data_IF_826017955455
#
_entry.id   IF_826017955455
#
_cell.length_a   1.000
_cell.length_b   1.000
_cell.length_c   1.000
_cell.angle_alpha   90.00
_cell.angle_beta   90.00
_cell.angle_gamma   90.00
#
_symmetry.space_group_name_H-M   'P 1'
#
loop_
_entity.id
_entity.type
_entity.pdbx_description
1 polymer ?
#
# COMPACT_ATOMS: atom_id res chain seq x y z
N UNK A 1 -20.51 -8.30 10.58
CA UNK A 1 -21.55 -9.45 10.45
C UNK A 1 -20.53 -10.49 11.39
N UNK A 2 -20.95 -10.65 12.25
CA UNK A 2 -19.74 -11.92 13.20
C UNK A 2 -20.01 -13.30 12.48
N UNK A 3 -18.95 -13.83 11.98
CA UNK A 3 -19.08 -15.12 11.43
C UNK A 3 -18.80 -16.54 11.62
N UNK A 4 -20.31 -16.82 11.60
CA UNK A 4 -20.91 -18.14 12.68
C UNK A 4 -19.91 -19.41 12.81
N UNK A 5 -19.48 -19.38 11.26
CA UNK A 5 -18.98 -20.42 10.92
C UNK A 5 -17.49 -20.55 11.20
N UNK A 6 -17.18 -19.21 12.04
CA UNK A 6 -15.45 -19.35 12.35
C UNK A 6 -15.14 -19.86 13.99
N UNK A 7 -16.46 -20.29 14.23
CA UNK A 7 -15.91 -20.72 16.19
C UNK A 7 -16.19 -22.28 15.72
N UNK A 8 -16.41 -23.13 14.37
CA UNK A 8 -16.56 -24.40 14.28
C UNK A 8 -15.26 -25.10 13.80
N UNK A 9 -14.60 -25.70 14.42
CA UNK A 9 -13.31 -26.29 13.88
C UNK A 9 -13.67 -28.05 13.42
N UNK A 10 -13.89 -27.97 12.05
CA UNK A 10 -14.23 -28.53 11.32
C UNK A 10 -13.21 -30.37 11.27
N UNK A 11 -13.86 -31.53 11.09
CA UNK A 11 -12.32 -32.25 10.72
C UNK A 11 -12.76 -32.42 8.70
N UNK A 12 -11.57 -32.66 8.31
CA UNK A 12 -10.96 -32.62 6.93
C UNK A 12 -12.22 -33.09 5.84
N UNK A 13 -13.23 -34.09 6.48
CA UNK A 13 -14.10 -34.93 5.74
C UNK A 13 -15.38 -34.17 5.84
N UNK A 14 -15.39 -33.30 7.10
CA UNK A 14 -16.55 -31.81 6.90
C UNK A 14 -16.29 -31.39 5.66
N UNK A 15 -14.55 -30.40 5.90
CA UNK A 15 -14.70 -29.53 4.94
C UNK A 15 -14.99 -30.41 3.45
N UNK A 16 -14.07 -31.86 3.20
CA UNK A 16 -14.34 -32.35 1.63
C UNK A 16 -16.31 -32.45 1.37
N UNK A 17 -16.86 -32.89 2.12
CA UNK A 17 -18.70 -32.94 2.24
C UNK A 17 -18.79 -31.34 1.50
N UNK A 18 -18.48 -30.27 2.17
CA UNK A 18 -18.99 -29.16 1.74
C UNK A 18 -18.39 -28.46 0.38
N UNK A 19 -17.23 -28.73 0.50
CA UNK A 19 -16.58 -28.30 -0.76
C UNK A 19 -17.26 -29.31 -2.06
N UNK A 20 -17.23 -30.72 -1.86
CA UNK A 20 -18.22 -31.29 -2.88
C UNK A 20 -19.67 -31.17 -3.58
N UNK A 21 -20.09 -31.24 -2.19
CA UNK A 21 -21.74 -30.91 -2.46
C UNK A 21 -22.05 -29.46 -2.26
N UNK A 22 -21.27 -28.70 -1.96
CA UNK A 22 -22.21 -26.95 -1.83
C UNK A 22 -20.98 -26.44 -2.67
N UNK A 23 -20.39 -26.30 -2.07
CA UNK A 23 -19.12 -25.32 -2.80
C UNK A 23 -19.09 -25.25 -4.86
N UNK A 24 -18.72 -26.97 -5.03
CA UNK A 24 -18.46 -27.41 -6.51
C UNK A 24 -19.28 -27.19 -7.05
N UNK A 25 -20.81 -27.50 -7.17
CA UNK A 25 -21.75 -27.35 -7.71
C UNK A 25 -22.17 -26.10 -8.15
N UNK A 26 -22.06 -24.57 -7.66
CA UNK A 26 -22.37 -23.80 -7.68
C UNK A 26 -21.25 -23.15 -8.94
N UNK A 27 -19.74 -23.41 -8.68
CA UNK A 27 -18.89 -23.15 -9.72
C UNK A 27 -18.19 -23.68 -10.90
N UNK A 28 -18.66 -24.94 -11.07
CA UNK A 28 -18.74 -25.85 -12.34
C UNK A 28 -19.84 -25.63 -13.43
N UNK A 29 -20.34 -24.84 -13.43
CA UNK A 29 -21.36 -24.45 -14.42
C UNK A 29 -20.58 -23.07 -15.55
N UNK A 30 -19.78 -22.18 -14.47
CA UNK A 30 -18.61 -21.32 -15.20
C UNK A 30 -17.29 -21.55 -14.55
N UNK A 31 -16.84 -22.53 -15.14
CA UNK A 31 -15.46 -22.94 -14.75
C UNK A 31 -14.37 -21.75 -14.99
N UNK A 32 -13.48 -21.81 -14.29
CA UNK A 32 -12.29 -20.96 -14.82
C UNK A 32 -11.42 -21.29 -15.77
N UNK A 33 -11.09 -20.52 -16.85
CA UNK A 33 -11.03 -21.15 -17.86
C UNK A 33 -9.32 -21.06 -17.90
N UNK A 34 -8.23 -20.71 -17.07
CA UNK A 34 -7.10 -21.05 -17.01
C UNK A 34 -6.67 -22.12 -16.20
N UNK A 35 -7.34 -22.70 -15.78
CA UNK A 35 -7.56 -23.66 -14.60
C UNK A 35 -8.05 -25.22 -15.22
N UNK A 36 -7.48 -26.41 -14.89
CA UNK A 36 -7.95 -28.20 -14.53
C UNK A 36 -8.55 -28.31 -13.59
N UNK A 37 -10.16 -28.14 -13.74
CA UNK A 37 -11.02 -28.55 -12.82
C UNK A 37 -10.94 -30.24 -12.20
N UNK A 38 -9.95 -31.09 -12.74
CA UNK A 38 -9.86 -32.28 -12.40
C UNK A 38 -8.44 -31.88 -11.14
N UNK A 39 -8.14 -31.37 -11.20
CA UNK A 39 -6.36 -31.22 -10.76
C UNK A 39 -6.24 -29.47 -9.80
N UNK A 40 -7.27 -28.56 -10.42
CA UNK A 40 -6.59 -27.14 -9.39
C UNK A 40 -5.15 -26.53 -10.19
N UNK A 41 -4.63 -27.56 -11.29
CA UNK A 41 -3.55 -26.74 -11.60
C UNK A 41 -4.09 -25.56 -12.86
N UNK A 42 -2.70 -25.01 -12.75
CA UNK A 42 -2.75 -23.83 -14.30
C UNK A 42 -2.54 -24.69 -15.40
N UNK A 43 -3.60 -23.87 -16.37
CA UNK A 43 -3.57 -24.71 -17.86
C UNK A 43 -2.51 -23.50 -18.68
N UNK A 44 -2.02 -24.39 -19.36
CA UNK A 44 -1.12 -23.57 -20.89
C UNK A 44 -1.47 -22.77 -21.79
N UNK A 45 -2.73 -23.01 -21.60
CA UNK A 45 -3.83 -22.29 -22.74
C UNK A 45 -5.53 -22.24 -21.23
N UNK A 46 -5.89 -21.20 -22.46
CA UNK A 46 -7.06 -21.18 -21.52
C UNK A 46 -7.97 -22.60 -22.39
N UNK A 47 -8.97 -23.13 -21.33
CA UNK A 47 -9.87 -24.01 -21.86
C UNK A 47 -11.24 -23.15 -22.33
N UNK A 48 -12.09 -23.95 -23.58
CA UNK A 48 -13.47 -22.97 -23.78
C UNK A 48 -12.95 -22.02 -24.84
N UNK A 49 -11.89 -22.25 -25.53
CA UNK A 49 -11.28 -21.30 -26.86
C UNK A 49 -11.28 -19.80 -26.49
N UNK A 50 -11.35 -18.71 -27.66
CA UNK A 50 -11.37 -17.16 -27.45
C UNK A 50 -12.18 -16.30 -26.74
N UNK A 51 -13.55 -16.82 -26.75
CA UNK A 51 -14.66 -16.71 -25.95
C UNK A 51 -14.43 -17.10 -24.07
N UNK A 52 -13.85 -18.04 -23.82
CA UNK A 52 -13.95 -18.58 -22.35
C UNK A 52 -13.80 -17.41 -21.05
N UNK A 53 -12.97 -16.33 -21.68
CA UNK A 53 -12.82 -15.50 -20.57
C UNK A 53 -14.24 -14.83 -20.00
N UNK A 54 -15.62 -14.68 -21.10
CA UNK A 54 -16.10 -13.78 -21.22
C UNK A 54 -17.25 -14.95 -20.43
N UNK A 55 -17.45 -16.33 -21.26
CA UNK A 55 -18.37 -17.59 -20.54
C UNK A 55 -18.39 -17.45 -19.48
N UNK A 56 -17.41 -17.13 -18.77
CA UNK A 56 -17.06 -17.55 -17.08
C UNK A 56 -17.89 -16.38 -16.51
N UNK A 57 -18.49 -15.26 -16.87
CA UNK A 57 -19.07 -14.87 -16.18
C UNK A 57 -20.90 -14.48 -16.54
N UNK A 58 -21.34 -15.42 -17.22
CA UNK A 58 -22.72 -15.98 -17.73
C UNK A 58 -23.14 -16.98 -17.05
N UNK A 59 -24.13 -16.66 -16.09
CA UNK A 59 -25.41 -18.21 -15.32
C UNK A 59 -24.01 -18.24 -14.03
N UNK A 60 -23.34 -17.28 -13.61
CA UNK A 60 -22.68 -18.04 -12.21
C UNK A 60 -23.77 -17.90 -11.12
N UNK A 61 -24.18 -19.16 -11.01
CA UNK A 61 -24.91 -19.62 -9.92
C UNK A 61 -24.21 -19.37 -8.31
N UNK A 62 -23.22 -19.74 -8.15
CA UNK A 62 -22.32 -19.33 -7.29
C UNK A 62 -22.78 -17.74 -6.43
N UNK A 63 -22.99 -16.49 -7.14
CA UNK A 63 -23.96 -15.25 -6.66
C UNK A 63 -25.26 -15.43 -6.40
N UNK A 64 -25.79 -16.78 -6.89
CA UNK A 64 -27.31 -16.78 -6.44
C UNK A 64 -27.77 -16.85 -4.98
N UNK A 65 -26.40 -17.58 -4.49
CA UNK A 65 -26.44 -18.59 -3.06
C UNK A 65 -25.73 -17.19 -2.31
N UNK A 66 -26.50 -16.35 -0.77
CA UNK A 66 -26.04 -15.82 0.39
C UNK A 66 -24.74 -16.32 1.01
N UNK A 67 -23.71 -16.25 1.04
CA UNK A 67 -22.55 -16.56 2.00
C UNK A 67 -21.74 -18.04 1.12
N UNK A 68 -21.73 -18.20 -0.16
CA UNK A 68 -20.89 -18.61 -0.71
C UNK A 68 -19.77 -18.28 -0.76
N UNK A 69 -19.55 -17.18 -0.49
CA UNK A 69 -17.96 -17.15 -0.87
C UNK A 69 -17.35 -16.81 0.29
N UNK A 70 -18.01 -16.77 1.62
CA UNK A 70 -17.81 -17.05 2.82
C UNK A 70 -17.94 -18.72 3.26
N UNK A 71 -18.25 -19.12 2.78
CA UNK A 71 -18.09 -21.16 2.88
C UNK A 71 -16.55 -21.36 2.07
N UNK A 72 -16.50 -20.78 1.39
CA UNK A 72 -15.41 -21.32 0.49
C UNK A 72 -13.73 -20.16 1.76
N UNK A 73 -14.48 -19.33 2.08
CA UNK A 73 -13.47 -18.74 2.82
C UNK A 73 -13.39 -19.88 4.43
N UNK A 74 -14.35 -20.19 4.69
CA UNK A 74 -13.96 -20.68 5.96
C UNK A 74 -13.55 -22.68 5.67
N UNK A 75 -13.59 -22.49 4.50
CA UNK A 75 -13.20 -23.90 3.90
C UNK A 75 -11.62 -24.09 4.07
N UNK A 76 -10.92 -22.64 3.27
CA UNK A 76 -9.92 -22.35 3.28
C UNK A 76 -9.21 -21.90 4.43
N UNK A 77 -9.84 -21.71 5.12
CA UNK A 77 -9.14 -21.40 6.69
C UNK A 77 -9.20 -22.54 7.67
N UNK A 78 -9.81 -23.82 7.36
CA UNK A 78 -9.42 -24.81 8.32
C UNK A 78 -8.72 -26.23 7.66
N UNK A 79 -8.53 -25.86 6.18
CA UNK A 79 -7.22 -26.60 6.18
C UNK A 79 -6.06 -27.09 6.41
N UNK A 80 -5.79 -28.40 6.57
CA UNK A 80 -4.37 -28.47 6.96
C UNK A 80 -3.36 -28.71 6.30
N UNK A 81 -2.29 -28.31 6.36
CA UNK A 81 -1.13 -28.40 5.42
C UNK A 81 -1.00 -29.74 4.41
N UNK A 82 -1.40 -31.15 5.27
CA UNK A 82 -1.27 -32.15 4.74
C UNK A 82 -2.63 -32.32 3.54
N UNK A 83 -3.79 -31.42 4.27
CA UNK A 83 -4.75 -31.74 3.24
C UNK A 83 -5.18 -31.25 1.97
N UNK A 84 -4.26 -30.14 1.86
CA UNK A 84 -4.52 -29.32 0.64
C UNK A 84 -4.07 -30.14 -0.56
N UNK A 85 -2.88 -31.24 -0.51
CA UNK A 85 -3.35 -31.64 -1.63
C UNK A 85 -3.90 -32.33 -1.69
N UNK A 86 -4.64 -33.09 -1.22
CA UNK A 86 -6.30 -33.91 -1.51
C UNK A 86 -7.61 -33.09 -1.85
N UNK A 87 -7.56 -31.44 -1.12
CA UNK A 87 -8.44 -30.51 -1.71
C UNK A 87 -8.33 -29.41 -2.46
N UNK A 88 -7.09 -29.31 -3.44
CA UNK A 88 -6.32 -28.82 -4.09
C UNK A 88 -7.29 -28.27 -5.27
N UNK A 89 -8.03 -29.25 -5.45
CA UNK A 89 -8.68 -28.95 -7.22
C UNK A 89 -10.08 -28.60 -6.69
N UNK A 90 -10.59 -28.59 -5.39
CA UNK A 90 -11.77 -27.97 -5.05
C UNK A 90 -11.72 -26.16 -4.39
N UNK A 91 -10.73 -26.03 -4.66
CA UNK A 91 -10.46 -25.21 -3.47
C UNK A 91 -9.77 -23.89 -4.79
N UNK A 92 -9.09 -24.53 -5.61
CA UNK A 92 -8.28 -23.89 -6.13
C UNK A 92 -9.26 -22.03 -7.23
N UNK A 93 -10.31 -23.41 -8.05
CA UNK A 93 -11.42 -22.71 -9.02
C UNK A 93 -11.95 -21.76 -8.16
N UNK A 94 -12.81 -22.18 -7.49
CA UNK A 94 -13.54 -20.69 -6.53
C UNK A 94 -13.13 -20.01 -6.20
N UNK A 95 -11.65 -19.79 -5.51
CA UNK A 95 -10.66 -18.84 -5.22
C UNK A 95 -10.39 -17.83 -6.44
N UNK A 96 -10.12 -18.48 -7.57
CA UNK A 96 -9.90 -17.60 -9.06
C UNK A 96 -11.03 -17.51 -9.40
N UNK A 97 -11.87 -17.73 -9.07
CA UNK A 97 -12.91 -17.21 -10.02
C UNK A 97 -13.43 -15.89 -9.64
N UNK A 98 -13.46 -16.03 -7.81
CA UNK A 98 -13.60 -14.74 -7.02
C UNK A 98 -12.70 -13.70 -7.60
N UNK A 99 -11.22 -14.00 -7.62
CA UNK A 99 -10.24 -13.34 -8.28
C UNK A 99 -10.39 -12.32 -9.14
N UNK A 100 -10.85 -13.19 -10.49
CA UNK A 100 -10.79 -12.79 -11.57
C UNK A 100 -12.36 -12.44 -11.87
N UNK A 101 -13.49 -12.26 -11.15
CA UNK A 101 -14.90 -11.60 -11.18
C UNK A 101 -14.81 -10.45 -11.52
N UNK A 102 -15.91 -9.74 -12.15
CA UNK A 102 -15.60 -8.01 -12.77
C UNK A 102 -16.04 -7.31 -11.48
N UNK A 103 -16.85 -7.75 -10.25
CA UNK A 103 -17.22 -6.95 -9.13
C UNK A 103 -16.37 -6.84 -7.95
N UNK A 104 -15.87 -5.60 -7.61
CA UNK A 104 -15.08 -5.51 -6.29
C UNK A 104 -15.38 -6.28 -5.33
N UNK A 105 -16.40 -6.40 -4.89
CA UNK A 105 -17.11 -7.18 -3.52
C UNK A 105 -16.64 -8.82 -3.75
N UNK A 106 -16.82 -9.32 -5.04
CA UNK A 106 -16.16 -10.48 -5.38
C UNK A 106 -14.87 -10.78 -5.20
N UNK A 107 -13.99 -9.69 -5.73
CA UNK A 107 -12.78 -9.91 -5.93
C UNK A 107 -11.76 -9.69 -4.51
N UNK A 108 -12.49 -8.77 -3.63
CA UNK A 108 -12.53 -8.25 -1.88
C UNK A 108 -12.58 -9.65 -0.98
N UNK A 109 -13.48 -10.92 -1.85
CA UNK A 109 -13.26 -12.28 -0.97
C UNK A 109 -12.41 -12.86 -1.48
N UNK A 110 -12.04 -12.91 -3.46
CA UNK A 110 -10.56 -13.61 -3.51
C UNK A 110 -9.53 -13.69 -2.90
N UNK A 111 -9.57 -12.27 -2.65
CA UNK A 111 -8.00 -11.74 -2.21
C UNK A 111 -8.19 -12.14 -0.99
N UNK A 112 -9.20 -12.56 0.04
CA UNK A 112 -9.17 -12.71 1.73
C UNK A 112 -8.73 -14.22 1.47
N UNK A 113 -9.13 -15.20 0.45
CA UNK A 113 -9.54 -16.22 0.21
C UNK A 113 -7.62 -17.06 -0.45
N UNK A 114 -7.27 -16.09 -1.07
CA UNK A 114 -5.75 -16.20 -1.74
C UNK A 114 -4.67 -15.70 -0.69
N UNK A 115 -5.20 -14.80 0.48
CA UNK A 115 -4.27 -14.41 1.67
C UNK A 115 -4.37 -15.53 2.61
N UNK A 116 -5.41 -16.32 3.02
CA UNK A 116 -5.53 -17.28 3.67
C UNK A 116 -5.04 -18.75 3.00
N UNK A 117 -5.18 -19.26 1.82
CA UNK A 117 -4.39 -20.04 0.85
C UNK A 117 -2.84 -19.96 1.30
N UNK A 118 -2.40 -18.34 0.69
CA UNK A 118 -0.86 -18.29 0.62
C UNK A 118 -0.08 -18.44 2.30
N UNK A 119 -0.45 -18.34 3.12
CA UNK A 119 -0.32 -18.03 4.55
C UNK A 119 -0.30 -19.80 5.05
N UNK A 120 -0.96 -20.64 4.48
CA UNK A 120 -1.27 -21.86 5.08
C UNK A 120 -1.09 -22.68 3.64
N UNK A 121 -0.74 -23.01 2.84
CA UNK A 121 -0.34 -24.13 1.95
C UNK A 121 1.52 -24.09 1.75
N UNK A 122 1.69 -25.28 1.49
CA UNK A 122 2.73 -25.76 1.46
C UNK A 122 3.34 -24.81 0.23
N UNK A 123 4.51 -23.92 0.01
CA UNK A 123 5.32 -23.17 -0.57
C UNK A 123 5.13 -24.12 -1.84
N UNK A 124 5.49 -25.58 -1.73
CA UNK A 124 6.16 -26.20 -2.87
C UNK A 124 4.34 -26.49 -3.74
N UNK A 125 3.34 -26.80 -3.62
CA UNK A 125 1.83 -26.97 -4.14
C UNK A 125 1.82 -25.53 -4.91
N UNK A 126 1.93 -24.13 -4.38
CA UNK A 126 2.15 -23.31 -5.06
C UNK A 126 2.59 -23.25 -6.48
N UNK A 127 3.84 -23.48 -6.21
CA UNK A 127 4.77 -23.23 -7.42
C UNK A 127 4.43 -24.62 -8.19
N UNK A 128 4.53 -26.01 -8.02
CA UNK A 128 4.59 -26.72 -8.51
C UNK A 128 2.95 -26.97 -9.66
N UNK A 129 1.93 -26.32 -9.19
CA UNK A 129 0.57 -26.43 -9.23
C UNK A 129 0.47 -25.22 -10.81
N UNK A 130 1.67 -24.25 -10.45
CA UNK A 130 1.49 -22.88 -11.58
C UNK A 130 0.49 -22.19 -10.90
N UNK A 131 0.02 -22.27 -9.49
CA UNK A 131 -0.88 -21.33 -9.45
C UNK A 131 -0.50 -19.98 -8.92
N UNK A 132 0.89 -20.04 -8.28
CA UNK A 132 1.82 -18.88 -7.84
C UNK A 132 1.65 -17.50 -9.02
N UNK A 133 1.78 -18.15 -9.98
CA UNK A 133 1.98 -17.13 -11.61
C UNK A 133 0.68 -16.86 -11.80
N UNK A 134 -0.56 -17.65 -11.83
CA UNK A 134 -2.00 -17.00 -11.69
C UNK A 134 -2.51 -16.08 -11.01
N UNK A 135 -2.14 -16.27 -9.26
CA UNK A 135 -2.10 -15.53 -8.50
C UNK A 135 -1.80 -13.85 -8.57
N UNK A 136 -0.35 -14.21 -8.91
CA UNK A 136 -0.09 -12.73 -9.80
C UNK A 136 -0.23 -11.88 -10.43
N UNK A 137 -0.59 -12.69 -11.72
CA UNK A 137 -1.42 -12.15 -12.70
C UNK A 137 -2.76 -11.28 -12.07
N UNK A 138 -3.73 -11.61 -10.90
CA UNK A 138 -5.08 -12.08 -11.25
C UNK A 138 -5.08 -10.85 -9.71
N UNK A 139 -3.93 -10.97 -8.96
CA UNK A 139 -3.73 -9.73 -8.13
C UNK A 139 -2.74 -8.50 -8.40
N UNK A 140 -2.32 -8.23 -9.72
CA UNK A 140 -1.59 -7.27 -10.59
C UNK A 140 -3.46 -6.58 -10.70
N UNK A 141 -4.06 -7.23 -12.10
CA UNK A 141 -5.42 -6.55 -11.75
C UNK A 141 -6.32 -5.95 -10.62
N UNK A 142 -5.93 -6.01 -9.68
CA UNK A 142 -6.79 -5.25 -8.14
C UNK A 142 -6.06 -3.79 -8.41
N UNK A 143 -5.42 -3.21 -8.95
CA UNK A 143 -4.45 -2.03 -9.37
C UNK A 143 -5.25 -1.46 -10.29
N UNK A 144 -5.69 -2.36 -11.42
CA UNK A 144 -6.62 -1.62 -12.64
C UNK A 144 -7.99 -1.38 -12.04
N UNK A 145 -8.22 -1.63 -10.73
CA UNK A 145 -10.04 -1.33 -10.71
C UNK A 145 -10.29 -0.33 -10.12
N UNK A 146 -10.02 0.53 -10.33
CA UNK A 146 -10.42 1.67 -10.24
C UNK A 146 -11.61 2.74 -10.10
N UNK A 147 -12.13 3.52 -9.49
CA UNK A 147 -13.36 4.73 -9.61
C UNK A 147 -14.51 3.30 -8.63
N UNK A 148 -14.05 2.81 -7.80
CA UNK A 148 -15.11 1.81 -7.33
C UNK A 148 -15.26 2.09 -6.24
N UNK A 149 -15.98 2.42 -5.23
CA UNK A 149 -15.96 2.50 -3.86
C UNK A 149 -15.51 1.60 -2.99
N UNK A 150 -15.33 0.19 -3.26
CA UNK A 150 -14.38 -0.62 -2.66
C UNK A 150 -12.92 -0.52 -2.81
N UNK A 151 -12.41 0.39 -4.18
CA UNK A 151 -11.51 0.51 -4.60
C UNK A 151 -9.98 0.43 -3.20
N UNK A 152 -10.39 1.57 -2.58
CA UNK A 152 -9.68 2.09 -1.43
C UNK A 152 -9.03 0.38 -0.87
N UNK A 153 -10.51 -0.18 0.35
CA UNK A 153 -10.28 -1.72 0.73
C UNK A 153 -9.39 -2.37 0.00
N UNK A 154 -9.84 -2.62 -1.76
CA UNK A 154 -8.98 -3.37 -2.19
C UNK A 154 -7.84 -3.32 -2.10
N UNK A 155 -7.36 -2.64 -2.61
CA UNK A 155 -5.61 -2.38 -2.80
C UNK A 155 -5.76 -2.75 -1.28
N UNK A 156 -6.04 -2.07 -0.19
CA UNK A 156 -5.01 -2.42 1.15
C UNK A 156 -4.98 -3.92 1.45
N UNK A 157 -6.42 -4.66 0.70
CA UNK A 157 -5.87 -6.37 0.97
C UNK A 157 -5.14 -7.02 -0.12
N UNK A 158 -5.13 -6.04 -1.10
CA UNK A 158 -4.37 -6.74 -2.38
C UNK A 158 -2.90 -6.70 -1.95
N UNK A 159 -2.18 -5.52 -1.83
CA UNK A 159 -1.07 -4.89 -1.46
C UNK A 159 -0.11 -6.00 -0.52
N UNK A 160 -0.25 -6.22 0.34
CA UNK A 160 0.26 -7.06 1.52
C UNK A 160 0.22 -8.64 0.84
N UNK A 161 -1.33 -8.63 0.32
CA UNK A 161 -1.52 -10.34 0.14
C UNK A 161 -0.31 -10.63 -1.47
N UNK A 162 0.06 -9.34 -2.07
CA UNK A 162 0.79 -9.48 -2.93
C UNK A 162 2.16 -9.59 -2.52
N UNK A 163 2.69 -9.40 -1.53
CA UNK A 163 3.95 -8.86 -0.97
C UNK A 163 4.39 -10.37 -0.53
N UNK A 164 3.18 -11.33 0.24
CA UNK A 164 3.06 -12.45 0.70
C UNK A 164 3.23 -13.40 -0.08
N UNK A 165 2.63 -13.46 -1.09
CA UNK A 165 2.77 -14.38 -2.67
C UNK A 165 4.27 -14.27 -3.10
N UNK A 166 4.82 -12.89 -3.01
CA UNK A 166 5.91 -13.23 -3.63
C UNK A 166 7.09 -13.75 -2.71
N UNK A 167 6.99 -13.44 -1.47
CA UNK A 167 7.85 -14.03 -0.49
C UNK A 167 7.68 -15.29 0.31
N UNK A 168 6.83 -15.99 -0.81
CA UNK A 168 6.51 -17.47 -0.93
C UNK A 168 7.26 -17.95 -1.94
N UNK A 169 6.73 -17.58 -2.83
CA UNK A 169 7.21 -17.85 -4.40
C UNK A 169 9.08 -17.79 -4.27
N UNK A 170 9.46 -16.39 -3.96
CA UNK A 170 10.82 -16.36 -4.77
C UNK A 170 11.45 -15.72 -3.41
N UNK A 171 13.02 -16.59 -3.37
CA UNK A 171 13.60 -16.58 -2.61
C UNK A 171 14.37 -14.98 -2.06
N UNK A 172 14.38 -14.62 -0.66
CA UNK A 172 14.38 -13.15 -0.39
C UNK A 172 15.69 -12.35 -1.31
N UNK A 173 16.79 -13.05 -2.00
CA UNK A 173 17.64 -12.45 -2.44
C UNK A 173 17.78 -12.28 -4.08
N UNK A 174 16.32 -13.21 -4.69
CA UNK A 174 16.44 -13.43 -6.18
C UNK A 174 16.11 -12.52 -6.91
N UNK A 175 16.53 -11.82 -8.11
CA UNK A 175 16.34 -10.95 -8.80
C UNK A 175 15.15 -10.87 -9.28
N UNK A 176 14.49 -11.94 -9.27
CA UNK A 176 12.61 -12.09 -9.72
C UNK A 176 11.84 -11.31 -8.53
N UNK A 177 12.45 -11.99 -7.47
CA UNK A 177 11.50 -11.52 -6.35
C UNK A 177 11.56 -9.87 -6.15
N UNK A 178 12.44 -9.13 -6.54
CA UNK A 178 12.57 -7.67 -6.91
C UNK A 178 12.22 -7.30 -7.75
N UNK A 179 12.34 -7.64 -9.12
CA UNK A 179 11.32 -7.36 -9.93
C UNK A 179 9.97 -7.33 -10.24
N UNK A 180 9.58 -8.24 -9.08
CA UNK A 180 8.53 -8.53 -8.86
C UNK A 180 7.83 -7.43 -7.91
N UNK A 181 8.50 -7.03 -7.13
CA UNK A 181 8.37 -5.67 -5.87
C UNK A 181 8.31 -4.35 -6.62
N UNK A 182 9.13 -4.58 -7.89
CA UNK A 182 9.51 -3.17 -8.65
C UNK A 182 7.91 -3.02 -9.59
N UNK A 183 7.81 -4.15 -10.23
CA UNK A 183 6.25 -3.99 -10.60
C UNK A 183 5.27 -3.42 -9.70
N UNK A 184 5.02 -4.42 -8.68
CA UNK A 184 4.47 -3.55 -7.35
C UNK A 184 4.05 -2.30 -7.16
N UNK A 185 5.43 -1.51 -7.22
CA UNK A 185 5.37 0.01 -6.82
C UNK A 185 5.45 1.11 -8.22
N UNK A 186 6.12 0.56 -9.03
CA UNK A 186 6.53 1.04 -10.13
C UNK A 186 5.35 0.97 -11.36
N UNK A 187 4.88 -0.16 -11.61
CA UNK A 187 3.87 -0.30 -12.79
C UNK A 187 2.50 -0.21 -12.32
N UNK A 188 2.54 -1.09 -10.91
CA UNK A 188 0.84 -0.99 -10.70
C UNK A 188 0.39 0.38 -9.62
N UNK A 189 1.21 0.65 -8.61
CA UNK A 189 0.91 2.38 -7.89
C UNK A 189 1.09 2.90 -8.52
N UNK A 190 2.40 3.57 -8.90
CA UNK A 190 2.91 4.54 -9.55
C UNK A 190 2.20 4.63 -11.16
N UNK A 191 2.43 3.73 -11.59
CA UNK A 191 1.75 3.44 -13.23
C UNK A 191 0.38 3.57 -13.21
N UNK A 192 -0.33 3.03 -12.67
CA UNK A 192 -1.73 2.52 -12.48
C UNK A 192 -2.80 3.47 -11.64
N UNK A 193 -2.39 3.08 -10.63
CA UNK A 193 -2.78 3.94 -9.58
C UNK A 193 -2.85 5.30 -9.42
N UNK A 194 -1.83 5.97 -9.30
CA UNK A 194 -1.48 7.83 -9.54
C UNK A 194 -1.47 8.16 -10.73
N UNK A 195 -1.46 6.96 -11.89
CA UNK A 195 -1.40 7.54 -13.17
C UNK A 195 -3.00 8.10 -13.34
N UNK A 196 -3.99 7.34 -13.14
CA UNK A 196 -5.26 6.96 -13.58
C UNK A 196 -6.43 7.87 -12.30
N UNK A 197 -5.96 7.31 -11.61
CA UNK A 197 -6.52 7.23 -9.77
C UNK A 197 -6.38 8.85 -9.05
N UNK A 198 -5.39 9.81 -9.83
CA UNK A 198 -4.93 11.02 -9.00
C UNK A 198 -6.10 11.83 -8.50
N UNK A 199 -7.42 11.83 -9.19
CA UNK A 199 -8.48 12.72 -8.46
C UNK A 199 -9.34 11.99 -7.73
N UNK A 200 -8.86 10.67 -7.32
CA UNK A 200 -9.89 10.08 -5.80
C UNK A 200 -8.46 10.05 -5.14
N UNK A 201 -8.98 10.81 -4.24
CA UNK A 201 -8.60 11.21 -2.61
C UNK A 201 -8.14 9.85 -1.83
N UNK A 202 -9.26 9.05 -2.14
CA UNK A 202 -9.50 8.10 -0.96
C UNK A 202 -8.88 6.69 -1.51
N UNK A 203 -8.57 6.64 -2.82
CA UNK A 203 -7.32 5.57 -3.12
C UNK A 203 -6.39 6.16 -2.99
N UNK A 204 -5.98 7.59 -3.13
CA UNK A 204 -4.60 8.03 -3.43
C UNK A 204 -4.37 7.47 -1.71
N UNK A 205 -4.67 8.23 -0.42
CA UNK A 205 -4.96 7.42 0.21
C UNK A 205 -4.64 6.59 0.88
N UNK A 206 -5.17 5.06 0.49
CA UNK A 206 -5.17 4.11 0.48
C UNK A 206 -3.81 3.68 -0.42
N UNK A 207 -3.52 4.14 -0.78
CA UNK A 207 -2.17 3.54 -1.88
C UNK A 207 -0.76 4.48 -1.03
N UNK A 208 -1.07 5.26 -0.10
CA UNK A 208 -0.05 6.05 0.64
C UNK A 208 0.44 5.13 2.16
N UNK A 209 -0.50 4.72 2.69
CA UNK A 209 -0.83 3.99 3.77
C UNK A 209 -0.11 2.54 3.31
N UNK A 210 0.18 2.66 2.04
CA UNK A 210 0.47 0.69 1.88
C UNK A 210 2.09 1.00 1.55
N UNK A 211 2.74 2.42 1.17
CA UNK A 211 3.86 2.43 1.10
C UNK A 211 4.76 1.84 1.48
N UNK A 212 4.66 1.69 3.05
CA UNK A 212 5.62 1.97 3.95
C UNK A 212 6.00 0.39 4.06
N UNK A 213 4.81 -0.64 3.75
CA UNK A 213 5.24 -2.17 3.89
C UNK A 213 5.89 -2.44 2.43
N UNK A 214 5.72 -1.38 1.29
CA UNK A 214 6.65 -2.41 -0.27
C UNK A 214 7.90 -1.29 0.23
N UNK A 215 8.27 -0.24 0.88
CA UNK A 215 9.35 0.16 1.49
C UNK A 215 10.68 -1.18 2.68
N UNK A 216 9.47 -1.26 3.10
CA UNK A 216 10.42 -2.46 4.10
C UNK A 216 11.07 -3.56 3.14
N UNK A 217 10.33 -3.67 2.38
CA UNK A 217 10.22 -5.03 1.62
C UNK A 217 12.01 -4.84 0.38
N UNK A 218 11.42 -3.64 -0.59
CA UNK A 218 12.86 -3.19 -1.35
C UNK A 218 13.62 -2.17 -0.69
N UNK A 219 13.90 -2.28 0.55
CA UNK A 219 14.75 -1.54 1.14
C UNK A 219 15.67 -0.38 0.52
N UNK A 220 16.87 0.21 0.24
CA UNK A 220 17.54 1.21 -0.74
C UNK A 220 17.08 0.95 -1.76
N UNK A 221 16.56 0.28 -2.21
CA UNK A 221 15.72 -0.31 -3.91
C UNK A 221 15.14 1.03 -4.09
N UNK A 222 13.87 1.24 -3.35
CA UNK A 222 13.16 2.08 -3.02
C UNK A 222 13.75 3.81 -3.72
N UNK A 223 14.69 3.77 -3.39
CA UNK A 223 15.44 5.36 -4.06
C UNK A 223 15.33 5.74 -6.10
N UNK A 224 15.24 4.20 -6.79
CA UNK A 224 15.10 4.34 -7.64
C UNK A 224 13.29 4.57 -8.29
N UNK A 225 12.95 5.19 -7.32
CA UNK A 225 11.81 5.95 -7.47
C UNK A 225 11.21 7.24 -6.70
N UNK A 226 12.09 7.44 -5.97
CA UNK A 226 12.16 9.13 -5.42
C UNK A 226 11.35 10.25 -6.12
N UNK A 227 11.68 10.57 -7.53
CA UNK A 227 11.55 11.66 -8.26
C UNK A 227 9.86 11.06 -8.33
N UNK A 228 8.87 10.30 -8.04
CA UNK A 228 7.64 9.89 -7.82
C UNK A 228 7.03 10.37 -6.61
N UNK A 229 7.60 9.70 -5.57
CA UNK A 229 7.24 9.48 -4.33
C UNK A 229 7.51 10.39 -3.99
N UNK A 230 8.81 11.07 -3.86
CA UNK A 230 8.61 12.64 -3.21
C UNK A 230 8.28 13.53 -3.55
N UNK A 231 7.42 14.09 -4.62
CA UNK A 231 7.05 15.29 -4.72
C UNK A 231 4.94 14.19 -4.32
N UNK A 232 4.88 13.13 -4.91
CA UNK A 232 3.41 12.81 -3.88
C UNK A 232 3.24 13.07 -2.49
N UNK A 233 4.12 12.48 -1.91
CA UNK A 233 3.86 12.64 -0.46
C UNK A 233 4.37 14.29 0.48
N UNK A 234 4.61 15.05 -0.57
CA UNK A 234 4.95 16.38 -0.06
C UNK A 234 3.47 17.21 -0.78
N UNK A 235 2.96 16.58 -1.91
CA UNK A 235 1.65 17.45 -2.53
C UNK A 235 1.11 17.98 -1.60
N UNK A 236 0.30 17.43 -0.48
CA UNK A 236 -0.77 17.85 0.48
C UNK A 236 -0.57 18.95 1.48
N UNK A 237 0.70 19.36 1.91
CA UNK A 237 1.57 20.46 2.22
C UNK A 237 1.86 21.38 1.22
N UNK A 238 2.40 21.10 -0.31
CA UNK A 238 2.02 22.59 -1.02
C UNK A 238 0.74 22.86 -1.86
N UNK A 239 -0.58 21.99 -1.82
CA UNK A 239 -1.48 22.65 -2.40
C UNK A 239 -1.77 23.51 -2.02
N UNK A 240 -2.76 24.62 -3.28
CA UNK A 240 -3.39 25.46 -3.00
C UNK A 240 -4.34 25.44 -2.04
N UNK A 241 -4.64 26.55 -1.49
CA UNK A 241 -5.68 27.45 -0.65
C UNK A 241 -7.34 26.44 -0.73
N UNK A 242 -6.92 26.78 -2.14
CA UNK A 242 -8.33 26.20 -2.75
C UNK A 242 -8.87 24.88 -2.70
N UNK A 243 -7.71 24.12 -2.93
CA UNK A 243 -8.06 22.52 -2.91
C UNK A 243 -7.91 22.08 -1.38
N UNK A 244 -8.98 21.51 -0.93
CA UNK A 244 -9.05 20.78 -0.02
C UNK A 244 -8.53 19.42 0.24
N UNK A 245 -7.31 19.25 1.11
CA UNK A 245 -6.81 17.89 1.43
C UNK A 245 -7.41 17.36 2.50
N UNK A 246 -7.64 16.25 2.75
CA UNK A 246 -8.38 15.78 3.81
C UNK A 246 -6.95 15.30 4.87
N UNK A 247 -7.27 15.28 6.42
CA UNK A 247 -6.80 15.30 6.95
C UNK A 247 -5.98 14.46 7.26
N UNK A 248 -6.56 13.25 6.98
CA UNK A 248 -6.06 11.63 6.71
C UNK A 248 -4.75 11.93 5.96
N UNK A 249 -5.29 12.31 4.53
CA UNK A 249 -4.24 12.23 3.27
C UNK A 249 -2.69 13.16 3.75
N UNK A 250 -2.82 14.06 4.76
CA UNK A 250 -1.77 14.74 4.70
C UNK A 250 -0.96 14.13 6.22
N UNK A 251 -1.05 13.16 6.80
CA UNK A 251 -1.53 12.44 8.21
C UNK A 251 -0.21 11.43 7.69
N UNK A 252 -0.75 10.57 6.76
CA UNK A 252 -0.47 9.51 6.09
C UNK A 252 0.90 9.70 5.08
N UNK A 253 0.43 10.81 4.59
CA UNK A 253 1.80 11.42 3.82
C UNK A 253 2.88 11.71 4.73
N UNK A 254 2.86 12.56 6.05
CA UNK A 254 3.90 13.19 6.63
C UNK A 254 4.77 11.37 6.99
N UNK A 255 3.63 10.31 7.53
CA UNK A 255 4.14 9.14 8.11
C UNK A 255 4.69 8.13 6.96
N UNK A 256 4.30 8.18 5.76
CA UNK A 256 5.31 7.56 4.43
C UNK A 256 6.27 8.81 4.44
N UNK A 257 6.33 9.62 4.29
CA UNK A 257 7.05 10.47 4.22
C UNK A 257 8.79 10.26 5.21
N UNK A 258 8.56 9.75 6.44
CA UNK A 258 9.12 9.61 7.41
C UNK A 258 9.63 8.53 6.96
N UNK A 259 9.06 7.52 6.89
CA UNK A 259 9.55 5.87 6.13
C UNK A 259 10.57 6.18 5.24
N UNK A 260 9.66 6.63 4.59
CA UNK A 260 11.04 6.79 3.00
C UNK A 260 12.14 7.07 3.08
N UNK A 261 12.45 8.93 4.18
CA UNK A 261 13.12 9.01 4.50
C UNK A 261 14.54 8.10 5.32
N UNK A 262 14.14 7.32 6.18
CA UNK A 262 15.00 6.57 6.77
C UNK A 262 15.31 5.43 5.63
N UNK A 263 14.21 5.16 4.79
CA UNK A 263 14.82 3.68 4.02
C UNK A 263 15.26 4.39 2.85
N UNK A 264 15.54 5.52 2.29
CA UNK A 264 16.39 6.50 1.15
C UNK A 264 17.57 7.60 2.26
N UNK A 265 18.07 7.06 3.40
CA UNK A 265 18.70 7.68 4.23
C UNK A 265 20.24 8.71 3.23
N UNK A 266 20.42 7.45 2.44
CA UNK A 266 21.96 7.88 1.92
C UNK A 266 21.76 8.71 0.65
N UNK A 267 20.26 8.68 0.11
CA UNK A 267 19.98 9.67 -1.65
C UNK A 267 19.82 10.83 -0.70
N UNK A 268 18.42 11.67 0.10
CA UNK A 268 17.01 12.61 0.38
C UNK A 268 18.73 14.01 0.92
N UNK A 269 20.00 13.64 1.50
CA UNK A 269 20.75 14.99 1.55
C UNK A 269 21.34 15.48 0.91
N UNK A 270 21.54 14.65 -0.65
CA UNK A 270 21.51 15.24 -1.77
C UNK A 270 21.08 16.43 -2.78
N UNK A 271 19.55 15.52 -2.81
CA UNK A 271 18.81 16.35 -4.08
C UNK A 271 17.41 16.33 -3.34
N UNK A 272 17.42 16.00 -2.38
CA UNK A 272 15.58 16.22 -1.87
C UNK A 272 15.39 16.77 -0.66
N UNK A 273 16.25 16.97 0.61
CA UNK A 273 16.44 17.34 1.58
C UNK A 273 15.51 18.71 1.53
N UNK A 274 16.28 19.71 0.34
CA UNK A 274 15.73 21.01 0.03
C UNK A 274 14.26 21.33 -0.22
N UNK A 275 13.88 20.37 -1.03
CA UNK A 275 12.42 20.44 -1.64
C UNK A 275 11.41 19.89 -0.42
N UNK A 276 11.95 19.06 0.35
CA UNK A 276 11.14 18.72 1.63
C UNK A 276 11.38 19.74 2.58
N UNK A 277 12.46 20.10 3.05
CA UNK A 277 12.08 21.31 4.26
C UNK A 277 10.99 22.29 3.69
N UNK A 278 11.40 23.02 2.70
CA UNK A 278 10.50 24.02 1.70
C UNK A 278 9.13 23.49 1.67
N UNK A 279 8.60 22.33 1.63
CA UNK A 279 7.51 22.24 1.64
C UNK A 279 6.79 21.49 3.27
N UNK A 280 7.47 21.06 3.95
CA UNK A 280 7.41 21.33 5.79
C UNK A 280 7.02 22.65 6.06
N UNK A 281 8.25 23.48 5.79
CA UNK A 281 7.84 24.76 6.33
C UNK A 281 6.46 25.44 5.65
N UNK A 282 6.33 25.36 4.48
CA UNK A 282 4.76 25.83 4.26
C UNK A 282 3.62 25.19 4.41
N UNK A 283 3.77 23.82 4.96
CA UNK A 283 2.90 23.54 5.50
C UNK A 283 2.71 23.53 6.84
N UNK A 284 3.34 23.85 7.74
CA UNK A 284 3.15 24.82 8.81
C UNK A 284 2.87 25.75 8.85
N UNK A 285 3.37 26.87 7.71
CA UNK A 285 2.67 27.96 7.88
C UNK A 285 1.10 28.39 7.45
N UNK A 286 0.38 27.08 6.61
CA UNK A 286 -0.72 26.80 6.54
C UNK A 286 -1.61 26.03 7.41
N UNK A 287 -0.92 25.81 8.37
CA UNK A 287 -1.16 24.77 9.96
C UNK A 287 -1.62 26.09 10.78
N UNK A 288 -1.63 27.13 10.49
CA UNK A 288 -1.71 28.28 11.55
C UNK A 288 -2.38 29.29 10.74
N UNK A 289 -2.67 29.31 9.53
CA UNK A 289 -3.57 30.48 9.20
C UNK A 289 -4.98 29.97 8.72
N UNK A 290 -5.32 29.08 9.45
CA UNK A 290 -6.17 28.45 9.46
C UNK A 290 -7.21 28.54 11.10
N UNK A 291 -8.27 29.11 10.64
CA UNK A 291 -9.30 29.94 12.16
C UNK A 291 -9.33 28.81 13.59
N UNK A 292 -8.64 29.17 14.78
CA UNK A 292 -9.02 28.03 16.06
C UNK A 292 -10.23 27.12 16.14
N UNK A 293 -11.35 28.00 15.85
CA UNK A 293 -12.83 27.81 16.00
C UNK A 293 -13.32 26.33 16.09
N UNK A 294 -12.75 25.63 14.95
CA UNK A 294 -13.29 24.13 14.37
C UNK A 294 -12.59 22.95 14.45
N UNK A 295 -11.40 23.64 14.04
CA UNK A 295 -10.24 22.05 13.56
C UNK A 295 -9.13 22.10 14.95
N UNK A 296 -8.86 22.54 15.82
CA UNK A 296 -8.00 22.89 16.56
C UNK A 296 -7.28 21.62 17.07
N UNK A 297 -8.25 20.47 17.56
CA UNK A 297 -7.39 19.19 17.69
C UNK A 297 -6.60 18.63 16.59
N UNK A 298 -6.98 18.22 15.56
CA UNK A 298 -6.63 18.18 14.08
C UNK A 298 -5.45 18.86 13.50
N UNK A 299 -5.61 20.17 13.97
CA UNK A 299 -4.50 20.95 13.06
C UNK A 299 -3.19 21.33 14.02
N UNK A 300 -3.62 20.35 15.85
CA UNK A 300 -2.68 20.39 16.75
C UNK A 300 -1.98 18.91 16.15
N UNK A 301 -2.79 18.22 15.68
CA UNK A 301 -1.98 16.41 15.78
C UNK A 301 -0.89 16.60 14.11
N UNK A 302 -1.87 17.71 13.48
CA UNK A 302 -0.76 17.91 11.92
C UNK A 302 0.41 18.51 12.54
N UNK A 303 0.49 19.49 13.32
CA UNK A 303 1.81 20.03 13.57
C UNK A 303 2.55 19.31 14.37
N UNK A 304 1.74 18.63 15.87
CA UNK A 304 3.16 17.51 16.07
C UNK A 304 3.83 16.78 15.09
N UNK A 305 3.14 16.02 13.87
CA UNK A 305 3.76 15.11 13.24
C UNK A 305 4.64 16.16 12.23
N UNK A 306 4.16 17.68 11.61
CA UNK A 306 4.94 18.12 10.85
C UNK A 306 6.46 18.34 11.92
N UNK A 307 6.81 18.79 12.97
CA UNK A 307 7.86 18.97 13.74
C UNK A 307 8.41 17.57 14.09
N UNK A 308 7.19 16.49 14.57
CA UNK A 308 8.34 14.88 14.06
C UNK A 308 8.96 14.65 12.80
N UNK A 309 8.84 14.87 12.09
CA UNK A 309 8.91 14.84 10.20
C UNK A 309 10.04 15.63 9.63
N UNK A 310 10.09 16.88 10.37
CA UNK A 310 11.37 17.52 10.56
C UNK A 310 12.84 16.99 11.43
N UNK A 311 12.19 16.32 12.27
CA UNK A 311 13.51 16.23 12.93
C UNK A 311 13.97 14.84 12.49
N UNK A 312 13.09 14.25 12.08
CA UNK A 312 13.81 13.02 10.81
C UNK A 312 14.16 13.55 10.05
N UNK A 313 14.02 14.13 8.92
CA UNK A 313 14.54 14.95 7.59
C UNK A 313 16.38 15.58 8.61
N UNK A 314 16.21 16.48 9.37
CA UNK A 314 17.41 16.81 10.05
C UNK A 314 18.53 15.84 10.74
N UNK A 315 18.04 14.47 11.34
CA UNK A 315 18.58 13.03 11.74
C UNK A 315 19.13 12.33 10.28
N UNK A 316 18.50 12.63 9.07
CA UNK A 316 19.21 11.82 7.76
C UNK A 316 20.06 12.93 7.38
N UNK A 317 19.80 14.32 7.07
CA UNK A 317 20.76 15.05 6.61
C UNK A 317 20.91 16.15 7.79
N UNK A 318 22.13 16.04 8.21
CA UNK A 318 22.43 17.06 9.18
C UNK A 318 22.70 18.34 8.35
N UNK A 319 22.94 18.58 7.25
CA UNK A 319 23.35 19.79 6.47
C UNK A 319 22.01 20.41 6.25
N UNK A 320 20.71 19.63 5.95
CA UNK A 320 19.62 20.79 6.06
C UNK A 320 19.72 21.53 7.39
N UNK A 321 19.90 21.16 8.45
CA UNK A 321 19.84 21.90 9.66
C UNK A 321 20.70 23.60 9.34
N UNK A 322 21.89 23.61 8.83
CA UNK A 322 22.72 24.82 8.39
C UNK A 322 22.27 25.44 6.85
N UNK A 323 21.46 24.71 5.96
CA UNK A 323 20.91 25.16 4.71
C UNK A 323 19.61 25.79 5.79
N UNK A 324 18.88 25.50 6.46
CA UNK A 324 18.12 27.20 7.09
C UNK A 324 19.33 27.79 7.64
N UNK A 325 19.36 29.44 7.09
CA UNK A 325 20.30 30.06 7.11
C UNK A 325 19.80 30.73 8.49
N UNK A 326 20.49 31.23 9.09
CA UNK A 326 20.97 32.23 9.61
C UNK A 326 20.96 33.63 8.63
N UNK A 327 19.82 34.57 8.42
CA UNK A 327 19.55 35.30 7.83
C UNK A 327 19.90 35.85 6.48
N UNK A 328 20.94 34.72 5.96
CA UNK A 328 22.11 34.88 4.73
C UNK A 328 21.40 34.13 3.72
N UNK A 329 20.69 34.92 2.42
CA UNK A 329 20.75 34.35 1.05
C UNK A 329 20.08 33.16 1.29
N UNK A 330 18.56 32.97 1.23
CA UNK A 330 17.53 31.78 -0.07
C UNK A 330 17.85 32.47 -1.20
N UNK A 331 17.81 32.18 -1.92
CA UNK A 331 18.16 32.60 -3.65
C UNK A 331 16.91 32.78 -4.17
N UNK A 332 15.89 32.73 -3.77
CA UNK A 332 14.38 33.08 -3.67
C UNK A 332 13.81 33.88 -2.84
N UNK A 333 13.26 35.38 -3.40
CA UNK A 333 12.08 35.96 -2.08
C UNK A 333 11.37 35.08 -2.05
N UNK A 334 10.77 34.28 -2.10
CA UNK A 334 9.43 33.42 -2.02
C UNK A 334 10.59 32.59 -0.33
N UNK A 335 10.94 32.48 -0.19
CA UNK A 335 11.89 31.43 0.53
C UNK A 335 12.06 32.18 1.72
N UNK A 336 12.60 33.63 1.51
CA UNK A 336 12.70 34.58 2.61
C UNK A 336 11.97 35.14 3.04
N UNK A 337 10.48 35.55 2.09
CA UNK A 337 9.28 35.40 3.02
C UNK A 337 8.65 34.74 3.96
N UNK A 338 8.59 32.97 3.53
CA UNK A 338 8.19 31.77 3.78
C UNK A 338 9.31 31.83 5.66
N UNK A 339 10.19 31.80 5.40
CA UNK A 339 11.15 31.75 6.92
C UNK A 339 10.43 32.73 7.59
N UNK A 340 10.69 34.67 7.42
CA UNK A 340 10.31 35.23 8.09
C UNK A 340 9.18 35.11 8.82
N UNK A 341 7.89 34.22 8.25
CA UNK A 341 6.62 33.99 8.59
C UNK A 341 6.77 32.76 9.66
N UNK A 342 7.60 31.85 9.05
CA UNK A 342 8.11 30.60 10.15
C UNK A 342 8.06 31.00 11.56
N UNK A 343 9.36 32.45 11.34
CA UNK A 343 10.01 32.87 12.86
C UNK A 343 9.21 33.10 13.47
N UNK A 344 8.08 34.38 13.07
CA UNK A 344 7.07 35.04 13.34
C UNK A 344 6.12 34.19 14.06
N UNK A 345 5.41 32.94 13.53
CA UNK A 345 4.45 32.31 13.80
C UNK A 345 5.16 31.33 15.02
N UNK A 346 6.40 30.90 14.96
CA UNK A 346 7.07 30.16 16.39
C UNK A 346 8.63 29.90 16.10
N UNK A 347 9.05 31.02 17.55
CA UNK A 347 10.04 31.76 17.13
C UNK A 347 11.47 30.75 17.91
N UNK A 348 11.09 30.11 17.67
CA UNK A 348 11.76 28.36 18.93
C UNK A 348 11.63 26.78 18.10
N UNK A 349 10.90 27.11 16.74
CA UNK A 349 10.58 25.76 16.35
C UNK A 349 11.73 25.16 15.77
N UNK A 350 12.96 26.17 15.10
CA UNK A 350 13.89 25.54 14.76
C UNK A 350 15.25 25.78 15.81
N UNK A 351 15.14 26.51 16.97
CA UNK A 351 15.37 26.62 18.16
C UNK A 351 16.04 24.93 19.04
N UNK A 352 15.33 23.86 18.93
CA UNK A 352 15.45 22.66 19.15
C UNK A 352 15.92 21.84 18.39
N UNK A 353 16.33 21.95 16.80
CA UNK A 353 16.96 21.46 15.87
C UNK A 353 18.68 22.43 15.52
N UNK A 354 19.04 23.52 15.42
CA UNK A 354 19.60 24.35 15.51
C UNK A 354 21.23 23.31 16.41
N UNK A 355 22.32 23.72 15.98
CA UNK A 355 22.96 23.14 17.03
C UNK A 355 23.24 24.55 17.73
N UNK A 356 23.25 24.34 19.01
CA UNK A 356 23.56 25.54 19.71
C UNK A 356 25.28 26.16 19.66
N UNK A 357 25.21 27.30 18.59
CA UNK A 357 25.75 27.99 18.48
C UNK A 357 26.79 28.05 19.81
N UNK A 358 28.28 27.72 20.10
CA UNK A 358 28.91 27.72 21.25
C UNK A 358 29.03 29.56 21.19
N UNK A 359 27.80 29.54 22.23
CA UNK A 359 28.23 31.04 22.93
C UNK A 359 29.38 30.57 23.82
N UNK A 360 30.15 31.38 23.83
CA UNK A 360 31.39 31.56 24.19
C UNK A 360 32.85 31.91 23.60
N UNK A 361 32.99 32.74 22.87
CA UNK A 361 34.26 33.23 23.13
C UNK A 361 34.67 34.90 22.43
N UNK A 362 33.80 35.87 22.98
CA UNK A 362 33.71 36.95 22.47
C UNK A 362 33.02 37.89 24.14
N UNK A 363 34.82 37.96 25.17
CA UNK A 363 34.61 38.80 26.12
C UNK A 363 35.94 39.28 26.57
N UNK A 364 36.56 39.93 25.94
CA UNK A 364 37.23 40.72 27.31
C UNK A 364 38.94 40.22 26.62
N UNK A 365 40.07 40.74 25.83
CA UNK A 365 40.54 42.14 26.85
C UNK A 365 41.34 43.09 24.95
N UNK A 366 40.75 44.59 25.77
CA UNK A 366 41.04 45.66 25.41
C UNK A 366 41.24 46.64 26.13
N UNK A 367 42.48 46.35 27.28
CA UNK A 367 43.58 48.09 27.55
C UNK A 367 44.65 47.60 27.23
#
# INVERSE_FOLDING_TARGET
MTDILAALAPSPEVIRIVLVDHVKPRFSPTPHPDLSLDTGRRLRRPAGGPAAAMDMFDGQLWKQELGTPATVLWCTAHVSGDDFESLWHLLIPPIMTMLDDYETRYKIWGVRNAAILIDRAPPVIIKRTGIGALLHESLCKMFMHLHDPETPALLRISTPTYIRLVNTIYDGDSAERLDRLFHLLGQSVIGTVWGYASQDEETINATIDLLPSIFDELGISTCRYLKFLVPQLIHPMTADPVQKVSAQLYLASLSTLRCLMRTCQERIPGAWSTVIITSLSRGWIKSHDVDADTRGATMKLIREELRSTLGVLFAVSPSAQVSLPPTARLSSDVLQVEYDQIRYAEPDLFRDFMPMSSAASEEQVGE
#
